data_IF_360285979470
#
_entry.id   IF_360285979470
#
_cell.length_a   1.000
_cell.length_b   1.000
_cell.length_c   1.000
_cell.angle_alpha   90.00
_cell.angle_beta   90.00
_cell.angle_gamma   90.00
#
_symmetry.space_group_name_H-M   'P 1'
#
loop_
_entity.id
_entity.type
_entity.pdbx_description
1 polymer ?
#
# COMPACT_ATOMS: atom_id res chain seq x y z
N UNK A 1 24.78 0.66 -2.13
CA UNK A 1 24.32 0.61 -3.97
C UNK A 1 23.73 -0.28 -4.24
N UNK A 2 24.04 -1.76 -4.39
CA UNK A 2 22.98 -2.59 -4.72
C UNK A 2 21.96 -3.61 -3.87
N UNK A 3 22.38 -3.45 -2.46
CA UNK A 3 21.42 -3.73 -1.20
C UNK A 3 20.56 -2.83 -1.72
N UNK A 4 20.30 -1.85 -1.59
CA UNK A 4 19.37 -0.57 -1.74
C UNK A 4 18.48 -0.76 -2.61
N UNK A 5 18.95 -0.76 -3.96
CA UNK A 5 17.93 -1.16 -5.02
C UNK A 5 17.11 -3.01 -4.47
N UNK A 6 17.99 -3.91 -4.07
CA UNK A 6 17.19 -4.92 -3.69
C UNK A 6 16.08 -4.87 -2.71
N UNK A 7 16.33 -3.77 -1.78
CA UNK A 7 15.47 -4.14 -0.56
C UNK A 7 14.45 -2.92 -1.48
N UNK A 8 14.73 -2.05 -1.91
CA UNK A 8 13.43 -1.24 -2.69
C UNK A 8 12.88 -2.26 -3.71
N UNK A 9 13.29 -3.10 -4.51
CA UNK A 9 12.60 -3.88 -5.08
C UNK A 9 11.39 -4.94 -4.58
N UNK A 10 12.40 -5.31 -3.13
CA UNK A 10 11.66 -6.46 -2.22
C UNK A 10 10.36 -5.66 -1.95
N UNK A 11 10.55 -4.52 -1.71
CA UNK A 11 9.29 -3.40 -0.96
C UNK A 11 8.07 -3.53 -1.62
N UNK A 12 7.95 -3.10 -3.67
CA UNK A 12 7.67 -2.80 -4.52
C UNK A 12 6.34 -4.46 -4.40
N UNK A 13 7.49 -5.20 -4.46
CA UNK A 13 7.02 -6.82 -4.86
C UNK A 13 5.86 -7.17 -3.25
N UNK A 14 6.07 -6.87 -2.50
CA UNK A 14 5.54 -6.91 -0.91
C UNK A 14 4.16 -5.87 -0.68
N UNK A 15 4.72 -5.05 -1.56
CA UNK A 15 3.50 -3.78 -1.56
C UNK A 15 2.00 -4.21 -2.77
N UNK A 16 2.75 -4.97 -4.21
CA UNK A 16 1.55 -5.17 -4.66
C UNK A 16 0.93 -6.80 -4.29
N UNK A 17 1.70 -7.74 -3.97
CA UNK A 17 1.27 -8.76 -3.16
C UNK A 17 0.16 -8.57 -2.48
N UNK A 18 0.30 -7.83 -1.48
CA UNK A 18 -0.67 -7.36 -0.38
C UNK A 18 -1.69 -6.69 -0.82
N UNK A 19 -1.68 -6.05 -2.01
CA UNK A 19 -2.78 -5.72 -2.26
C UNK A 19 -3.64 -6.39 -2.90
N UNK A 20 -2.95 -7.53 -3.72
CA UNK A 20 -4.06 -8.76 -4.43
C UNK A 20 -4.78 -9.49 -3.36
N UNK A 21 -3.74 -10.03 -2.12
CA UNK A 21 -4.50 -11.17 -1.38
C UNK A 21 -5.28 -10.58 -0.49
N UNK A 22 -5.25 -8.88 -0.20
CA UNK A 22 -6.55 -8.14 0.62
C UNK A 22 -7.30 -8.27 -0.12
N UNK A 23 -7.19 -7.97 -1.40
CA UNK A 23 -8.59 -7.60 -2.23
C UNK A 23 -9.26 -9.30 -2.35
N UNK A 24 -8.60 -10.53 -2.81
CA UNK A 24 -8.83 -11.70 -2.75
C UNK A 24 -9.62 -12.01 -1.63
N UNK A 25 -9.15 -12.10 -0.58
CA UNK A 25 -9.69 -12.11 1.12
C UNK A 25 -11.00 -11.13 1.25
N UNK A 26 -11.40 -10.63 0.51
CA UNK A 26 -12.51 -9.44 0.32
C UNK A 26 -12.29 -8.37 0.93
N UNK A 27 -10.88 -8.18 1.65
CA UNK A 27 -10.49 -6.76 2.40
C UNK A 27 -10.83 -5.45 1.72
N UNK A 28 -10.97 -4.77 2.28
CA UNK A 28 -11.04 -3.76 1.21
C UNK A 28 -9.89 -2.59 1.50
N UNK A 29 -9.24 -2.51 0.39
CA UNK A 29 -7.69 -1.89 0.48
C UNK A 29 -7.59 -0.92 -0.31
N UNK A 30 -9.07 -0.08 -0.12
CA UNK A 30 -9.40 1.42 -0.65
C UNK A 30 -8.10 2.02 -0.04
N UNK A 31 -7.00 2.72 -0.99
CA UNK A 31 -6.33 4.05 -0.83
C UNK A 31 -7.00 4.87 0.14
N UNK A 32 -6.81 4.80 1.23
CA UNK A 32 -7.37 6.28 1.76
C UNK A 32 -6.49 7.07 1.96
N UNK A 33 -6.65 8.24 0.88
CA UNK A 33 -6.26 9.82 0.79
C UNK A 33 -7.12 10.39 1.82
N UNK A 34 -5.80 10.68 3.01
CA UNK A 34 -6.43 11.51 4.42
C UNK A 34 -6.58 13.05 3.47
N UNK A 35 -7.50 13.44 3.08
CA UNK A 35 -8.11 15.16 2.95
C UNK A 35 -7.52 16.08 4.00
N UNK A 36 -7.07 17.10 4.10
CA UNK A 36 -7.20 17.69 5.47
C UNK A 36 -8.44 18.28 5.49
N UNK A 37 -9.00 17.78 5.33
CA UNK A 37 -10.69 18.44 5.34
C UNK A 37 -11.23 17.28 6.34
N UNK A 38 -11.28 16.97 7.90
CA UNK A 38 -12.13 16.92 8.82
C UNK A 38 -12.74 17.86 8.96
N UNK A 39 -14.03 17.78 7.88
CA UNK A 39 -15.15 18.66 8.33
C UNK A 39 -15.83 18.50 9.33
N UNK A 40 -15.75 18.95 10.63
CA UNK A 40 -16.17 19.63 12.05
C UNK A 40 -17.27 20.61 11.74
N UNK A 41 -18.41 20.21 10.94
CA UNK A 41 -19.42 21.22 11.56
C UNK A 41 -20.18 20.28 12.11
#
# INVERSE_FOLDING_TARGET
MRAMFLAFAATIAIAIGAHYVLEQNGYSTQERYTSDSVRLD
#
